data_IF_012939155682
#
_entry.id   IF_012939155682
#
_cell.length_a   1.000
_cell.length_b   1.000
_cell.length_c   1.000
_cell.angle_alpha   90.00
_cell.angle_beta   90.00
_cell.angle_gamma   90.00
#
_symmetry.space_group_name_H-M   'P 1'
#
loop_
_entity.id
_entity.type
_entity.pdbx_description
1 polymer ?
#
# COMPACT_ATOMS: atom_id res chain seq x y z
N UNK A 1 15.37 56.14 -24.32
CA UNK A 1 14.96 54.76 -24.40
C UNK A 1 15.86 53.38 -23.80
N UNK A 2 15.57 53.26 -22.88
CA UNK A 2 14.40 52.38 -21.75
C UNK A 2 15.01 50.82 -22.71
N UNK A 3 15.91 50.12 -21.15
CA UNK A 3 15.09 48.65 -21.28
C UNK A 3 16.40 48.11 -20.13
N UNK A 4 16.53 48.25 -19.02
CA UNK A 4 15.92 47.32 -18.00
C UNK A 4 15.92 45.60 -17.69
N UNK A 5 16.83 45.33 -17.15
CA UNK A 5 16.56 44.03 -16.70
C UNK A 5 17.61 43.51 -16.26
N UNK A 6 18.06 43.91 -14.23
CA UNK A 6 17.53 43.13 -13.61
C UNK A 6 18.45 41.87 -13.13
N UNK A 7 19.43 41.86 -12.12
CA UNK A 7 20.18 40.73 -11.98
C UNK A 7 19.80 40.74 -10.44
N UNK A 8 19.20 39.32 -10.80
CA UNK A 8 18.76 38.39 -9.14
C UNK A 8 19.31 37.24 -8.76
N UNK A 9 20.35 37.68 -8.39
CA UNK A 9 21.27 35.45 -7.99
C UNK A 9 20.64 35.59 -6.71
N UNK A 10 20.01 34.21 -6.76
CA UNK A 10 19.46 33.73 -4.90
C UNK A 10 20.68 33.39 -4.51
N UNK A 11 21.58 34.10 -3.20
CA UNK A 11 22.05 33.66 -2.43
C UNK A 11 21.87 32.40 -1.55
N UNK A 12 22.94 31.05 -1.44
CA UNK A 12 22.81 29.83 -0.75
C UNK A 12 22.69 30.53 0.79
N UNK A 13 21.71 30.48 1.30
CA UNK A 13 22.17 30.31 2.75
C UNK A 13 22.73 29.01 3.34
N UNK A 14 24.64 29.45 3.90
CA UNK A 14 24.70 28.11 4.04
C UNK A 14 25.17 28.63 5.69
N UNK A 15 24.02 27.92 6.64
CA UNK A 15 23.82 28.26 7.51
C UNK A 15 25.46 27.90 8.16
N UNK A 16 26.15 28.67 9.28
CA UNK A 16 27.14 27.73 10.09
C UNK A 16 26.78 27.17 11.16
N UNK A 17 27.52 26.32 11.08
CA UNK A 17 27.24 25.17 12.42
C UNK A 17 28.52 25.68 13.44
N UNK A 18 27.64 26.85 14.48
CA UNK A 18 28.10 27.40 15.27
C UNK A 18 27.51 26.09 16.81
N UNK A 19 29.00 25.93 17.27
CA UNK A 19 28.82 25.09 19.10
C UNK A 19 27.66 25.94 19.32
N UNK A 20 26.18 24.73 19.75
CA UNK A 20 25.54 24.62 21.13
C UNK A 20 25.92 24.07 21.94
N UNK A 21 25.47 23.77 22.68
CA UNK A 21 25.48 23.49 23.87
C UNK A 21 24.74 21.98 24.50
N UNK A 22 25.53 20.84 23.76
CA UNK A 22 25.01 19.11 23.92
C UNK A 22 23.27 18.75 24.29
N UNK A 23 22.35 19.34 23.98
CA UNK A 23 21.28 19.14 23.15
C UNK A 23 20.77 17.75 22.69
N UNK A 24 22.06 17.43 21.49
CA UNK A 24 22.25 15.85 21.19
C UNK A 24 21.78 14.83 22.07
N UNK A 25 21.83 15.05 23.83
CA UNK A 25 21.75 14.21 24.26
C UNK A 25 19.96 13.87 25.17
N UNK A 26 19.62 15.38 24.71
CA UNK A 26 18.04 15.24 25.03
C UNK A 26 17.19 14.66 24.63
N UNK A 27 17.80 15.26 22.92
CA UNK A 27 16.65 14.82 21.64
C UNK A 27 16.85 13.04 21.68
N UNK A 28 17.74 12.83 21.63
CA UNK A 28 18.09 11.24 21.57
C UNK A 28 17.50 10.34 22.41
N UNK A 29 17.19 10.70 23.52
CA UNK A 29 16.09 10.19 24.78
C UNK A 29 14.64 10.49 24.08
N UNK A 30 14.24 11.73 23.40
CA UNK A 30 12.87 11.91 23.64
C UNK A 30 12.59 10.47 22.03
N UNK A 31 13.88 10.26 21.13
CA UNK A 31 13.19 9.50 20.09
C UNK A 31 13.38 7.81 20.84
N UNK A 32 14.22 7.70 21.63
CA UNK A 32 13.54 6.46 22.71
C UNK A 32 12.36 6.04 23.42
N UNK A 33 12.09 7.00 24.65
CA UNK A 33 11.02 7.16 25.03
C UNK A 33 9.62 7.15 23.89
N UNK A 34 9.45 7.72 22.99
CA UNK A 34 8.30 7.72 21.34
C UNK A 34 8.12 5.93 20.58
N UNK A 35 9.47 5.51 20.63
CA UNK A 35 9.64 3.88 20.41
C UNK A 35 9.19 3.04 21.37
N UNK A 36 9.49 3.50 22.73
CA UNK A 36 9.14 2.82 23.52
C UNK A 36 7.55 2.83 23.78
N UNK A 37 6.81 3.83 23.71
CA UNK A 37 5.82 4.54 23.99
C UNK A 37 4.42 3.43 22.44
N UNK A 38 5.26 3.46 21.51
CA UNK A 38 4.87 2.78 20.45
C UNK A 38 5.08 1.63 20.31
N UNK A 39 5.72 0.90 21.35
CA UNK A 39 6.10 -0.93 21.31
C UNK A 39 5.21 -1.25 22.57
N UNK A 40 4.14 -0.10 23.64
CA UNK A 40 4.05 -0.50 24.74
C UNK A 40 2.32 -0.29 24.84
N UNK A 41 1.62 0.19 23.29
CA UNK A 41 0.87 0.74 23.04
C UNK A 41 -0.05 -0.73 23.06
N UNK A 42 -1.10 -0.65 23.42
CA UNK A 42 -2.34 -1.57 23.24
C UNK A 42 -3.21 -1.20 22.52
N UNK A 43 -3.28 0.03 22.13
CA UNK A 43 -4.32 0.45 21.05
C UNK A 43 -3.72 1.43 20.34
N UNK A 44 -4.34 1.84 19.01
CA UNK A 44 -4.03 2.78 18.47
C UNK A 44 -4.79 3.03 17.46
N UNK A 45 -4.86 4.58 17.58
CA UNK A 45 -4.98 5.15 16.21
C UNK A 45 -4.47 6.13 15.40
N UNK A 46 -4.56 6.82 13.80
CA UNK A 46 -3.71 7.77 13.08
C UNK A 46 -4.79 7.72 11.83
N UNK A 47 -3.73 9.17 11.70
CA UNK A 47 -4.40 9.48 9.86
C UNK A 47 -3.24 8.96 9.35
N UNK A 48 -3.58 7.97 7.95
CA UNK A 48 -1.96 7.59 7.35
C UNK A 48 -2.62 8.25 5.67
N UNK A 49 -1.72 9.45 5.23
CA UNK A 49 -1.61 10.04 3.88
C UNK A 49 -1.10 8.82 3.25
N UNK A 50 -1.53 8.41 1.82
CA UNK A 50 -0.41 7.67 0.81
C UNK A 50 -0.28 8.88 -0.25
N UNK A 51 0.71 9.58 -0.72
CA UNK A 51 0.98 10.14 -2.00
C UNK A 51 1.34 9.41 -3.35
N UNK A 52 0.61 9.98 -4.28
CA UNK A 52 1.18 8.80 -5.47
C UNK A 52 1.17 10.21 -6.73
N UNK A 53 1.89 9.63 -7.24
CA UNK A 53 2.44 10.25 -8.68
C UNK A 53 1.36 11.02 -9.82
N UNK A 54 0.35 10.03 -9.60
CA UNK A 54 -1.17 10.13 -10.54
C UNK A 54 -2.23 11.29 -9.77
N UNK A 55 -1.87 11.76 -8.41
CA UNK A 55 -2.81 12.75 -8.28
C UNK A 55 -1.76 13.62 -7.43
N UNK A 56 -2.90 14.98 -7.42
CA UNK A 56 -1.99 16.43 -6.42
C UNK A 56 -2.12 16.14 -5.10
N UNK A 57 -3.63 15.57 -4.83
CA UNK A 57 -3.48 14.97 -3.06
C UNK A 57 -3.81 13.88 -2.65
N UNK A 58 -3.05 13.27 -1.30
CA UNK A 58 -2.99 12.40 -0.80
C UNK A 58 -4.28 11.37 -0.53
N UNK A 59 -4.08 10.07 -0.35
CA UNK A 59 -5.09 9.00 -0.24
C UNK A 59 -5.66 9.33 1.54
N UNK A 60 -6.54 9.87 1.81
CA UNK A 60 -6.32 9.65 3.20
C UNK A 60 -7.13 8.42 3.51
N UNK A 61 -6.68 7.85 4.79
CA UNK A 61 -7.31 6.51 5.33
C UNK A 61 -6.89 6.70 6.81
N UNK A 62 -7.79 7.01 7.52
CA UNK A 62 -8.33 6.88 9.22
C UNK A 62 -8.04 5.43 9.60
N UNK A 63 -6.99 4.81 10.29
CA UNK A 63 -6.46 3.54 10.83
C UNK A 63 -7.37 3.56 12.59
N UNK A 64 -7.51 2.09 12.50
CA UNK A 64 -8.33 1.84 14.25
C UNK A 64 -7.65 0.63 14.51
N UNK A 65 -6.69 0.22 15.42
CA UNK A 65 -6.18 -0.71 15.76
C UNK A 65 -6.39 -1.05 17.11
N UNK A 66 -7.44 -2.24 17.60
CA UNK A 66 -7.74 -2.61 18.97
C UNK A 66 -6.50 -3.92 19.39
N UNK A 67 -6.64 -3.43 20.62
CA UNK A 67 -5.26 -4.91 21.41
C UNK A 67 -5.36 -6.02 20.74
N UNK A 68 -6.54 -6.74 20.53
CA UNK A 68 -6.39 -8.16 20.16
C UNK A 68 -6.05 -8.50 19.27
N UNK A 69 -5.30 -7.37 18.09
CA UNK A 69 -4.96 -7.09 16.74
C UNK A 69 -6.11 -6.71 15.60
N UNK A 70 -7.39 -6.92 16.39
CA UNK A 70 -8.46 -6.67 15.24
C UNK A 70 -8.28 -4.81 14.60
N UNK A 71 -8.41 -4.61 13.36
CA UNK A 71 -7.92 -3.33 12.78
C UNK A 71 -9.39 -2.87 12.17
N UNK A 72 -9.89 -1.71 11.53
CA UNK A 72 -10.43 -1.12 11.04
C UNK A 72 -9.74 0.07 10.06
N UNK A 73 -9.72 0.19 8.99
CA UNK A 73 -9.64 1.56 8.23
C UNK A 73 -10.52 2.04 7.64
N UNK A 74 -11.10 3.49 7.43
CA UNK A 74 -11.84 4.13 6.74
C UNK A 74 -10.86 5.00 6.12
N UNK A 75 -11.58 4.63 4.73
CA UNK A 75 -11.14 5.61 3.35
C UNK A 75 -12.22 6.81 3.72
N UNK A 76 -11.83 7.79 2.64
CA UNK A 76 -12.37 9.32 2.34
C UNK A 76 -13.23 9.03 1.31
N UNK A 77 -13.40 7.94 0.44
CA UNK A 77 -14.04 7.12 -0.75
C UNK A 77 -15.36 6.85 -0.15
N UNK A 78 -15.40 6.73 1.29
CA UNK A 78 -16.33 5.94 2.12
C UNK A 78 -16.08 4.57 2.03
N UNK A 79 -15.51 3.90 1.66
CA UNK A 79 -14.69 2.32 2.66
C UNK A 79 -14.16 2.03 3.09
N UNK A 80 -14.73 0.98 4.19
CA UNK A 80 -14.92 0.67 5.00
C UNK A 80 -14.21 -0.73 5.30
N UNK A 81 -12.77 -1.05 5.47
CA UNK A 81 -12.39 -2.63 5.55
C UNK A 81 -11.87 -2.86 7.30
N UNK A 82 -12.67 -4.19 7.71
CA UNK A 82 -12.40 -4.93 9.17
C UNK A 82 -11.77 -5.80 8.93
N UNK A 83 -10.54 -5.90 9.79
CA UNK A 83 -9.99 -7.13 9.78
C UNK A 83 -9.58 -7.54 10.91
N UNK A 84 -9.65 -9.35 10.87
CA UNK A 84 -9.40 -9.99 12.10
C UNK A 84 -7.93 -9.84 12.90
N UNK A 85 -7.74 -10.32 13.79
CA UNK A 85 -6.39 -10.75 14.28
C UNK A 85 -5.38 -11.32 13.64
N UNK A 86 -5.50 -11.92 12.60
CA UNK A 86 -4.91 -12.43 11.79
C UNK A 86 -4.55 -12.15 10.56
N UNK A 87 -5.38 -10.18 10.90
CA UNK A 87 -4.87 -9.61 9.49
C UNK A 87 -5.68 -10.21 8.53
N UNK A 88 -6.90 -10.29 8.26
CA UNK A 88 -7.85 -11.08 7.54
C UNK A 88 -8.76 -10.16 7.41
N UNK A 89 -8.92 -9.79 5.75
CA UNK A 89 -10.18 -8.94 5.77
C UNK A 89 -11.52 -9.73 5.86
N UNK A 90 -12.02 -9.44 7.08
CA UNK A 90 -13.42 -10.23 7.42
C UNK A 90 -14.98 -8.97 6.78
N UNK A 91 -14.77 -7.78 6.80
CA UNK A 91 -15.66 -7.14 6.41
C UNK A 91 -15.05 -5.86 5.65
N UNK A 92 -15.61 -6.04 4.15
CA UNK A 92 -15.55 -4.35 3.68
C UNK A 92 -17.05 -3.77 3.35
N UNK A 93 -17.21 -2.75 4.04
CA UNK A 93 -18.33 -2.00 4.03
C UNK A 93 -18.07 -0.86 2.59
N UNK A 94 -19.01 -0.75 1.42
CA UNK A 94 -19.29 0.19 0.62
C UNK A 94 -20.60 1.41 0.99
N UNK A 95 -20.08 2.57 1.63
CA UNK A 95 -21.07 3.61 2.03
C UNK A 95 -21.70 3.88 0.72
N UNK A 96 -20.96 4.09 -0.35
CA UNK A 96 -21.84 4.58 -1.42
C UNK A 96 -23.13 3.73 -2.00
N UNK A 97 -22.51 2.29 -1.98
CA UNK A 97 -23.80 1.96 -2.59
C UNK A 97 -24.45 0.80 -1.61
N UNK A 98 -24.15 1.18 0.07
CA UNK A 98 -24.50 0.16 0.94
C UNK A 98 -24.55 -1.26 0.82
N UNK A 99 -22.83 -1.74 0.19
CA UNK A 99 -23.02 -3.34 0.40
C UNK A 99 -22.03 -3.13 0.93
N UNK A 100 -22.12 -4.77 1.98
CA UNK A 100 -21.54 -5.22 2.88
C UNK A 100 -21.06 -6.70 2.12
N UNK A 101 -19.39 -6.92 1.47
CA UNK A 101 -18.90 -8.01 1.53
C UNK A 101 -18.38 -8.82 2.71
N UNK A 102 -18.77 -9.62 3.03
CA UNK A 102 -18.50 -10.50 4.30
C UNK A 102 -17.88 -11.45 3.42
N UNK A 103 -16.66 -11.68 4.14
CA UNK A 103 -15.42 -12.91 4.20
C UNK A 103 -15.61 -13.84 5.33
N UNK A 104 -16.05 -15.27 4.94
CA UNK A 104 -15.81 -16.03 6.27
C UNK A 104 -14.52 -16.75 6.64
N UNK A 105 -14.32 -17.02 7.88
CA UNK A 105 -13.25 -17.43 8.51
C UNK A 105 -13.14 -18.71 7.48
N UNK A 106 -11.72 -18.58 6.95
CA UNK A 106 -10.62 -19.57 6.50
C UNK A 106 -10.57 -21.02 7.77
N UNK A 107 -10.99 -22.22 7.48
CA UNK A 107 -10.87 -23.13 8.15
C UNK A 107 -10.02 -23.49 8.52
N UNK A 108 -9.08 -23.74 7.66
CA UNK A 108 -7.66 -24.72 7.36
C UNK A 108 -6.68 -23.41 6.87
N UNK A 109 -6.46 -22.39 7.46
CA UNK A 109 -5.08 -21.58 6.93
C UNK A 109 -4.75 -21.35 8.42
N UNK A 110 -2.85 -22.16 8.52
CA UNK A 110 -2.78 -22.22 9.50
C UNK A 110 -2.93 -20.54 10.43
N UNK A 111 -2.55 -20.44 11.54
CA UNK A 111 -2.79 -19.02 12.39
C UNK A 111 -1.32 -18.62 11.86
N UNK A 112 -1.59 -17.47 10.20
CA UNK A 112 0.02 -16.65 10.36
C UNK A 112 -0.09 -15.88 11.51
N UNK A 113 0.76 -16.45 12.49
CA UNK A 113 1.41 -14.81 13.01
C UNK A 113 1.93 -13.93 12.69
N UNK A 114 1.08 -13.98 11.34
CA UNK A 114 1.07 -11.90 11.01
C UNK A 114 0.61 -11.43 12.14
N UNK A 115 1.04 -11.45 13.36
CA UNK A 115 0.94 -10.60 14.70
C UNK A 115 0.60 -9.18 14.23
N UNK A 116 -1.01 -8.31 14.55
CA UNK A 116 -0.03 -6.91 14.98
C UNK A 116 0.66 -6.08 14.03
N UNK A 117 0.53 -5.55 12.65
CA UNK A 117 1.28 -4.42 12.73
C UNK A 117 2.32 -4.78 11.92
N UNK A 118 2.36 -5.10 10.97
CA UNK A 118 3.59 -5.48 10.13
C UNK A 118 4.92 -4.31 10.09
N UNK A 119 4.15 -3.19 9.81
CA UNK A 119 4.98 -1.67 9.81
C UNK A 119 5.38 -1.43 11.66
N UNK A 120 4.22 -1.43 12.67
CA UNK A 120 4.56 -0.95 13.91
C UNK A 120 5.22 -2.18 14.63
N UNK A 121 5.63 -3.51 14.35
CA UNK A 121 6.23 -4.32 14.57
C UNK A 121 7.54 -3.98 13.84
N UNK A 122 7.93 -3.55 12.36
CA UNK A 122 8.91 -2.76 12.09
C UNK A 122 9.61 -1.89 12.70
N UNK A 123 9.24 -0.77 13.13
CA UNK A 123 9.14 0.12 14.21
C UNK A 123 9.29 -0.17 15.44
N UNK A 124 8.78 -1.23 16.27
CA UNK A 124 9.01 -1.36 17.14
C UNK A 124 10.71 -2.35 17.75
N UNK A 125 11.06 -2.65 16.25
CA UNK A 125 12.30 -3.47 15.99
C UNK A 125 13.40 -2.77 15.55
N UNK A 126 13.42 -0.97 15.54
CA UNK A 126 14.24 0.16 15.65
C UNK A 126 14.81 0.36 17.03
N UNK A 127 16.13 0.29 16.89
CA UNK A 127 17.40 0.72 18.27
C UNK A 127 17.10 1.62 18.60
N UNK A 128 16.87 1.80 19.87
CA UNK A 128 17.00 2.94 20.54
C UNK A 128 17.49 3.96 20.70
N UNK A 129 18.17 4.21 19.10
CA UNK A 129 19.34 5.17 18.53
C UNK A 129 19.31 5.42 17.01
N UNK A 130 18.70 6.68 16.56
CA UNK A 130 18.58 7.08 15.41
C UNK A 130 19.33 6.68 14.38
N UNK A 131 19.65 6.49 13.36
CA UNK A 131 20.92 6.48 11.99
C UNK A 131 21.08 8.08 12.44
N UNK A 132 20.57 9.01 11.95
CA UNK A 132 20.84 10.17 12.02
C UNK A 132 19.81 11.08 12.87
N UNK A 133 19.81 12.30 13.63
CA UNK A 133 19.43 13.47 13.99
C UNK A 133 19.19 14.52 12.92
N UNK A 134 18.24 14.97 12.28
CA UNK A 134 17.81 15.80 11.52
C UNK A 134 17.83 17.71 12.01
N UNK A 135 17.77 17.63 13.22
CA UNK A 135 17.78 18.67 13.85
C UNK A 135 16.08 19.38 14.11
N UNK A 136 16.18 20.43 14.63
CA UNK A 136 14.36 21.32 14.62
C UNK A 136 14.36 21.87 12.73
N UNK A 137 12.94 21.54 13.04
CA UNK A 137 12.15 22.16 11.58
C UNK A 137 10.80 22.69 11.83
N UNK A 138 10.18 22.83 10.84
CA UNK A 138 9.26 23.56 11.04
C UNK A 138 7.87 22.92 9.87
N UNK A 139 7.28 22.07 10.42
CA UNK A 139 6.35 21.21 9.51
C UNK A 139 4.97 21.74 10.21
N UNK A 140 3.78 22.40 8.90
CA UNK A 140 2.65 22.79 9.31
C UNK A 140 2.59 23.89 10.62
N UNK A 141 3.74 24.66 10.46
CA UNK A 141 3.47 26.18 11.43
C UNK A 141 4.15 25.52 12.66
N UNK A 142 4.32 23.45 12.91
CA UNK A 142 4.56 23.38 14.53
C UNK A 142 5.89 23.25 14.26
N UNK A 143 6.61 23.64 15.23
CA UNK A 143 7.89 23.44 15.59
C UNK A 143 8.85 21.70 15.92
N UNK A 144 9.41 21.05 15.18
CA UNK A 144 9.69 19.35 15.37
C UNK A 144 10.98 19.39 15.53
N UNK A 145 11.85 18.17 15.72
CA UNK A 145 12.79 17.53 15.68
C UNK A 145 12.44 16.23 14.95
N UNK A 146 13.71 16.27 14.24
CA UNK A 146 13.49 14.89 13.18
C UNK A 146 14.75 13.99 13.08
N UNK A 147 14.25 12.77 13.35
CA UNK A 147 14.85 11.35 13.53
C UNK A 147 15.28 10.65 11.75
N UNK A 148 16.00 10.04 11.52
CA UNK A 148 16.19 9.45 10.88
C UNK A 148 16.71 8.06 11.18
N UNK A 149 15.57 6.92 10.91
CA UNK A 149 16.49 5.48 11.08
C UNK A 149 15.80 4.66 9.90
N UNK A 150 16.57 3.53 9.59
CA UNK A 150 16.67 2.73 8.58
C UNK A 150 15.92 1.05 9.29
N UNK A 151 14.83 0.49 8.31
CA UNK A 151 14.52 -1.46 8.80
C UNK A 151 14.93 -1.38 7.61
N UNK A 152 15.87 -2.78 7.25
CA UNK A 152 15.79 -3.27 6.17
C UNK A 152 16.31 -2.48 4.76
N UNK A 153 15.64 -2.12 3.79
CA UNK A 153 15.18 -1.67 2.77
C UNK A 153 14.21 -0.48 2.82
N UNK A 154 13.94 -0.01 4.30
CA UNK A 154 12.87 1.22 4.23
C UNK A 154 13.46 2.13 5.27
N UNK A 155 13.42 3.41 4.93
CA UNK A 155 13.60 4.36 5.50
C UNK A 155 12.82 5.08 6.00
N UNK A 156 12.68 5.64 6.93
CA UNK A 156 11.72 6.18 8.09
C UNK A 156 12.21 7.58 8.50
N UNK A 157 11.50 8.55 8.57
CA UNK A 157 11.69 10.25 9.37
C UNK A 157 10.42 10.18 10.00
N UNK A 158 10.96 10.29 11.54
CA UNK A 158 10.10 9.94 12.64
C UNK A 158 10.47 12.15 13.20
N UNK A 159 8.97 12.70 13.48
CA UNK A 159 9.34 14.09 13.51
C UNK A 159 8.41 14.08 15.05
N UNK A 160 9.06 14.69 15.85
CA UNK A 160 8.89 14.79 17.53
C UNK A 160 8.44 16.11 17.59
N UNK A 161 7.44 16.67 18.31
CA UNK A 161 7.17 17.85 18.90
C UNK A 161 8.22 18.82 19.75
N UNK A 162 8.98 19.66 19.19
CA UNK A 162 10.22 20.16 19.77
C UNK A 162 10.36 20.59 21.26
N UNK A 163 9.05 20.77 21.83
CA UNK A 163 8.39 21.15 23.31
C UNK A 163 8.18 20.06 24.29
N UNK A 164 7.24 19.20 23.65
CA UNK A 164 6.20 18.36 24.15
C UNK A 164 6.97 16.68 24.27
N UNK A 165 7.64 16.59 22.67
CA UNK A 165 8.75 15.43 22.63
C UNK A 165 7.94 14.39 22.16
N UNK A 166 6.85 15.37 22.24
CA UNK A 166 5.48 13.50 21.29
C UNK A 166 5.72 13.54 19.98
N UNK A 167 5.44 12.16 19.75
CA UNK A 167 5.14 11.98 18.19
C UNK A 167 4.32 12.66 17.58
N UNK A 168 4.77 13.39 16.43
CA UNK A 168 3.86 14.48 15.77
C UNK A 168 3.38 13.51 14.05
N UNK A 169 4.45 13.20 13.64
CA UNK A 169 4.08 12.63 11.80
C UNK A 169 5.29 11.74 12.12
N UNK A 170 5.21 10.23 11.12
CA UNK A 170 5.88 9.11 10.51
C UNK A 170 6.24 9.28 9.19
N UNK A 171 7.10 9.64 8.27
CA UNK A 171 7.12 9.53 6.76
C UNK A 171 7.97 8.13 6.33
N UNK A 172 7.35 7.77 5.27
CA UNK A 172 7.90 7.11 4.76
C UNK A 172 8.00 7.07 3.24
N UNK A 173 9.74 6.93 2.76
CA UNK A 173 9.57 7.18 0.93
C UNK A 173 9.48 5.54 0.63
N UNK A 174 8.76 5.39 -0.42
CA UNK A 174 8.46 3.87 -1.51
C UNK A 174 10.03 4.27 -2.11
N UNK A 175 10.41 3.49 -2.07
CA UNK A 175 11.67 2.54 -2.71
C UNK A 175 11.36 1.52 -3.50
N UNK A 176 10.13 1.64 -3.57
CA UNK A 176 9.82 0.23 -4.75
C UNK A 176 9.54 0.50 -5.99
N UNK A 177 10.48 0.18 -6.56
CA UNK A 177 11.21 0.43 -8.25
C UNK A 177 9.62 0.51 -8.79
N UNK A 178 8.84 0.99 -9.45
CA UNK A 178 7.78 0.97 -10.51
C UNK A 178 6.07 1.20 -9.59
N UNK A 179 6.18 1.64 -8.12
CA UNK A 179 5.31 1.83 -7.19
C UNK A 179 4.91 2.98 -7.72
N UNK A 180 3.26 3.45 -7.87
CA UNK A 180 2.51 4.58 -7.94
C UNK A 180 2.97 5.51 -6.89
N UNK A 181 3.13 5.17 -5.54
CA UNK A 181 3.06 5.43 -4.48
C UNK A 181 4.39 5.98 -4.37
N UNK A 182 4.49 7.63 -3.90
CA UNK A 182 6.10 8.15 -3.45
C UNK A 182 6.25 7.91 -2.64
N UNK A 183 5.25 8.43 -1.35
CA UNK A 183 5.08 8.76 0.10
C UNK A 183 4.53 8.54 0.87
N UNK A 184 4.36 7.47 1.72
CA UNK A 184 3.11 7.50 3.26
C UNK A 184 3.51 8.38 4.20
N UNK A 185 2.43 9.38 4.85
CA UNK A 185 2.77 9.73 5.50
C UNK A 185 1.89 9.31 7.03
N UNK A 186 1.79 9.64 8.05
CA UNK A 186 1.23 9.20 9.58
C UNK A 186 1.31 9.74 10.13
N UNK A 187 0.63 10.70 10.97
CA UNK A 187 0.08 11.94 11.76
C UNK A 187 -1.17 11.60 12.37
N UNK A 188 -1.63 11.99 13.70
CA UNK A 188 -2.80 12.28 14.55
C UNK A 188 -2.78 10.96 15.34
N UNK A 189 -1.77 10.43 15.98
CA UNK A 189 -1.49 9.23 16.52
C UNK A 189 -2.19 9.87 18.24
N UNK A 190 -3.23 8.62 17.92
CA UNK A 190 -3.79 8.43 19.65
C UNK A 190 -3.61 7.26 20.24
N UNK A 191 -2.54 7.05 21.28
CA UNK A 191 -2.04 5.83 21.82
C UNK A 191 -2.66 5.51 23.21
N UNK A 192 -3.26 4.14 23.19
CA UNK A 192 -3.83 3.31 24.73
C UNK A 192 -4.95 4.11 24.37
N UNK A 193 -5.88 4.67 23.97
CA UNK A 193 -6.80 5.58 23.85
C UNK A 193 -7.98 4.50 23.84
N UNK A 194 -9.24 4.60 24.59
CA UNK A 194 -10.44 3.04 24.49
C UNK A 194 -11.37 3.64 22.99
N UNK A 195 -10.94 2.14 22.45
CA UNK A 195 -12.25 2.17 20.76
C UNK A 195 -13.32 1.49 21.62
N UNK A 196 -14.04 2.05 20.57
CA UNK A 196 -15.61 1.48 20.67
C UNK A 196 -15.52 0.08 20.09
N UNK A 197 -15.73 -1.09 20.87
CA UNK A 197 -15.64 -2.52 20.36
C UNK A 197 -16.56 -2.75 18.98
N UNK A 198 -18.02 -1.91 18.70
CA UNK A 198 -18.56 -2.03 17.96
C UNK A 198 -17.96 -1.55 16.69
N UNK A 199 -16.67 -0.66 16.32
CA UNK A 199 -15.62 -0.40 15.01
C UNK A 199 -15.22 -1.70 14.50
N UNK A 200 -15.19 -2.59 15.49
CA UNK A 200 -14.44 -3.85 14.60
C UNK A 200 -15.59 -5.00 14.46
N UNK A 201 -16.76 -4.80 14.75
CA UNK A 201 -17.85 -5.57 14.43
C UNK A 201 -17.89 -6.17 13.26
N UNK A 202 -18.18 -7.86 13.07
CA UNK A 202 -17.96 -8.21 11.79
C UNK A 202 -19.28 -8.21 10.93
N UNK A 203 -20.43 -7.79 11.83
CA UNK A 203 -21.75 -7.92 11.40
C UNK A 203 -22.09 -6.52 10.76
N UNK A 204 -22.43 -6.98 9.53
CA UNK A 204 -22.85 -5.66 8.57
C UNK A 204 -24.07 -5.22 9.16
N UNK A 205 -24.10 -3.51 9.03
CA UNK A 205 -25.43 -2.88 9.26
C UNK A 205 -26.59 -3.33 8.54
N UNK A 206 -27.42 -3.29 9.69
CA UNK A 206 -28.71 -3.68 9.04
C UNK A 206 -28.85 -3.10 7.71
N UNK A 207 -28.89 -1.37 7.30
CA UNK A 207 -29.04 -1.57 5.92
C UNK A 207 -28.19 -1.77 4.89
N UNK A 208 -27.37 -2.43 4.99
CA UNK A 208 -26.19 -2.87 4.19
C UNK A 208 -26.34 -3.93 3.09
N UNK A 209 -26.67 -3.92 2.21
CA UNK A 209 -26.75 -5.20 1.09
C UNK A 209 -25.26 -6.48 1.36
N UNK A 210 -25.65 -7.85 1.91
CA UNK A 210 -24.86 -8.26 2.32
C UNK A 210 -24.61 -9.26 1.05
N UNK A 211 -23.25 -9.54 0.80
CA UNK A 211 -22.57 -10.14 -0.42
C UNK A 211 -21.81 -11.07 0.44
N UNK A 212 -22.05 -12.43 0.59
CA UNK A 212 -21.58 -13.56 1.80
C UNK A 212 -20.09 -13.91 0.16
N UNK A 213 -19.04 -13.95 0.91
CA UNK A 213 -18.09 -14.29 -0.23
C UNK A 213 -17.52 -15.58 0.45
N UNK A 214 -18.37 -16.62 -0.63
CA UNK A 214 -17.80 -18.18 0.02
C UNK A 214 -16.33 -18.79 -0.88
N UNK A 215 -15.53 -19.44 -0.50
CA UNK A 215 -14.65 -20.10 -0.98
C UNK A 215 -14.71 -20.46 -2.65
N UNK A 216 -15.55 -20.81 -2.63
CA UNK A 216 -16.30 -21.29 -4.09
C UNK A 216 -17.21 -19.96 -4.88
N UNK A 217 -17.84 -18.89 -3.98
CA UNK A 217 -17.83 -18.17 -4.25
C UNK A 217 -17.22 -16.77 -3.86
N UNK A 218 -15.64 -17.28 -4.14
CA UNK A 218 -15.06 -15.93 -4.19
C UNK A 218 -15.16 -15.56 -5.74
N UNK A 219 -15.25 -14.11 -5.31
CA UNK A 219 -15.71 -13.12 -6.39
C UNK A 219 -14.46 -13.26 -7.73
N UNK A 220 -14.57 -13.70 -8.73
CA UNK A 220 -13.35 -14.17 -9.63
C UNK A 220 -12.21 -12.96 -9.85
N UNK A 221 -12.76 -12.01 -8.45
CA UNK A 221 -11.99 -10.65 -8.56
C UNK A 221 -10.79 -11.46 -7.16
N UNK A 222 -10.68 -12.20 -7.15
CA UNK A 222 -9.77 -12.95 -6.15
C UNK A 222 -9.03 -14.05 -6.45
N UNK A 223 -9.12 -14.31 -7.84
CA UNK A 223 -8.57 -15.64 -8.29
C UNK A 223 -7.41 -14.55 -9.12
N UNK A 224 -6.00 -15.06 -8.87
CA UNK A 224 -4.99 -14.10 -9.33
C UNK A 224 -5.17 -14.05 -11.00
N UNK A 225 -4.99 -15.51 -11.34
CA UNK A 225 -4.59 -15.62 -12.92
C UNK A 225 -6.30 -15.03 -13.53
N UNK A 226 -7.37 -14.67 -12.94
CA UNK A 226 -8.87 -14.56 -13.71
C UNK A 226 -8.31 -12.96 -13.65
N UNK A 227 -8.14 -12.20 -12.47
CA UNK A 227 -8.10 -11.12 -12.59
C UNK A 227 -6.62 -10.31 -13.61
N UNK A 228 -5.44 -11.57 -13.66
CA UNK A 228 -4.78 -11.40 -14.69
C UNK A 228 -5.36 -11.27 -16.47
N UNK A 229 -6.37 -12.41 -16.00
CA UNK A 229 -7.05 -12.65 -17.76
C UNK A 229 -7.93 -10.75 -17.96
N UNK A 230 -8.61 -10.87 -16.91
CA UNK A 230 -9.24 -9.74 -17.42
C UNK A 230 -8.65 -8.23 -17.71
N UNK A 231 -7.66 -7.68 -16.70
CA UNK A 231 -6.59 -6.86 -16.85
C UNK A 231 -6.29 -7.01 -18.01
N UNK A 232 -5.26 -8.06 -18.57
CA UNK A 232 -4.78 -8.54 -19.80
C UNK A 232 -5.59 -8.01 -21.03
N UNK A 233 -7.21 -8.24 -21.10
CA UNK A 233 -7.77 -8.74 -22.09
C UNK A 233 -8.42 -6.85 -22.07
N UNK A 234 -8.23 -6.16 -21.10
CA UNK A 234 -8.48 -4.76 -21.35
C UNK A 234 -7.45 -3.72 -21.83
N UNK A 235 -6.36 -4.77 -21.65
CA UNK A 235 -5.27 -3.64 -22.29
C UNK A 235 -4.63 -4.39 -23.78
N UNK A 236 -4.99 -5.30 -23.81
CA UNK A 236 -4.62 -5.82 -25.13
C UNK A 236 -5.79 -5.39 -25.87
N UNK A 237 -6.72 -4.91 -25.97
CA UNK A 237 -8.00 -4.26 -26.80
C UNK A 237 -7.83 -3.02 -26.90
N UNK A 238 -6.97 -2.21 -26.52
CA UNK A 238 -6.34 -1.15 -26.61
C UNK A 238 -4.90 -0.77 -27.54
N UNK A 239 -4.22 -2.08 -26.87
CA UNK A 239 -2.60 -2.14 -27.39
C UNK A 239 -2.69 -2.95 -28.83
N UNK A 240 -3.59 -2.95 -29.76
CA UNK A 240 -3.16 -4.24 -30.96
C UNK A 240 -2.99 -5.54 -29.88
N UNK A 241 -3.57 -6.06 -29.74
CA UNK A 241 -2.99 -7.37 -28.84
C UNK A 241 -2.03 -7.13 -28.49
N UNK A 242 -1.04 -6.31 -27.76
CA UNK A 242 0.32 -6.06 -26.70
C UNK A 242 -0.14 -6.23 -25.87
N UNK A 243 0.69 -7.32 -25.13
CA UNK A 243 0.57 -7.37 -23.52
C UNK A 243 1.50 -6.24 -22.95
N UNK A 244 1.32 -5.70 -21.78
CA UNK A 244 1.87 -4.49 -20.91
C UNK A 244 3.54 -5.16 -20.88
N UNK A 245 3.98 -4.31 -20.30
CA UNK A 245 5.44 -4.71 -19.94
C UNK A 245 5.82 -5.28 -18.51
N UNK A 246 4.78 -5.12 -17.55
CA UNK A 246 4.64 -5.61 -16.55
C UNK A 246 2.64 -5.44 -15.86
N UNK A 247 2.56 -6.10 -15.16
CA UNK A 247 1.35 -6.57 -14.52
C UNK A 247 1.14 -5.59 -13.19
N UNK A 248 2.27 -5.39 -12.70
CA UNK A 248 2.50 -4.37 -11.37
C UNK A 248 2.81 -2.80 -11.77
N UNK A 249 3.33 -2.95 -12.51
CA UNK A 249 3.96 -1.50 -12.94
C UNK A 249 2.69 -0.41 -13.51
N UNK A 250 2.09 0.58 -13.41
CA UNK A 250 0.87 1.31 -13.54
C UNK A 250 0.88 2.22 -14.51
N UNK A 251 2.33 2.86 -15.05
CA UNK A 251 2.40 4.15 -15.82
C UNK A 251 2.07 3.66 -16.85
N UNK A 252 2.27 2.01 -17.42
CA UNK A 252 2.01 2.22 -19.01
C UNK A 252 0.21 1.62 -18.99
N UNK A 253 0.07 1.01 -17.97
CA UNK A 253 -1.75 1.29 -18.09
C UNK A 253 -2.74 2.03 -17.98
N UNK A 254 -1.65 3.58 -17.19
CA UNK A 254 -2.64 4.72 -17.05
C UNK A 254 -2.85 5.55 -18.39
N UNK A 255 -1.49 5.29 -19.22
CA UNK A 255 -1.36 5.64 -20.38
C UNK A 255 -2.22 5.22 -21.37
N UNK A 256 -2.29 3.87 -21.19
CA UNK A 256 -3.17 3.43 -22.54
C UNK A 256 -4.16 3.96 -22.21
N UNK A 257 -5.01 3.41 -20.59
CA UNK A 257 -6.37 3.56 -20.60
C UNK A 257 -6.71 4.65 -20.69
N UNK A 258 -6.37 6.02 -20.33
CA UNK A 258 -6.32 7.07 -20.34
C UNK A 258 -7.36 7.71 -22.16
N UNK A 259 -6.22 7.20 -23.02
CA UNK A 259 -6.37 7.42 -24.30
C UNK A 259 -7.97 7.12 -24.85
N UNK A 260 -8.49 8.31 -25.19
CA UNK A 260 -9.57 8.90 -25.52
C UNK A 260 -10.72 9.02 -24.43
N UNK A 261 -9.92 9.21 -22.80
CA UNK A 261 -10.91 10.28 -21.98
C UNK A 261 -11.33 11.45 -22.27
N UNK A 262 -12.66 11.97 -22.98
CA UNK A 262 -12.45 13.36 -23.07
C UNK A 262 -13.22 14.16 -21.79
N UNK A 263 -13.55 13.53 -21.11
CA UNK A 263 -14.19 14.16 -19.51
C UNK A 263 -13.40 13.13 -18.22
N UNK A 264 -13.52 13.87 -17.22
CA UNK A 264 -12.76 13.82 -15.78
C UNK A 264 -13.45 12.51 -15.28
N UNK A 265 -14.14 11.57 -15.95
CA UNK A 265 -14.30 9.99 -15.61
C UNK A 265 -13.85 9.01 -16.50
N UNK A 266 -13.36 8.24 -16.11
CA UNK A 266 -12.52 7.36 -16.20
C UNK A 266 -13.95 6.15 -17.11
N UNK A 267 -14.43 5.21 -18.22
CA UNK A 267 -15.32 4.75 -18.50
C UNK A 267 -15.13 3.50 -17.58
N UNK A 268 -16.66 2.79 -17.30
CA UNK A 268 -17.12 2.09 -16.36
C UNK A 268 -15.87 0.46 -16.89
N UNK A 269 -15.24 0.20 -18.35
CA UNK A 269 -14.73 -0.55 -18.73
C UNK A 269 -13.06 0.09 -17.77
N UNK A 270 -12.87 0.94 -18.14
CA UNK A 270 -11.30 1.32 -17.60
C UNK A 270 -11.80 1.34 -16.16
N UNK A 271 -12.77 1.48 -15.57
CA UNK A 271 -12.80 1.35 -13.95
C UNK A 271 -12.15 -0.15 -13.20
N UNK A 272 -12.95 -0.82 -14.49
CA UNK A 272 -12.86 -2.59 -14.36
C UNK A 272 -11.68 -3.02 -14.74
N UNK A 273 -10.83 -2.63 -15.24
CA UNK A 273 -9.51 -3.09 -15.26
C UNK A 273 -8.68 -2.86 -14.37
N UNK A 274 -8.84 -1.19 -13.96
CA UNK A 274 -7.86 -0.89 -13.13
C UNK A 274 -8.52 -1.41 -11.38
N UNK A 275 -10.00 -1.85 -11.25
CA UNK A 275 -10.26 -2.56 -9.76
C UNK A 275 -9.71 -4.00 -10.22
N UNK A 276 -9.34 -4.83 -11.73
CA UNK A 276 -8.60 -5.80 -11.20
C UNK A 276 -6.99 -6.23 -11.21
N UNK A 277 -6.55 -4.32 -12.05
CA UNK A 277 -5.31 -4.27 -11.59
C UNK A 277 -4.51 -4.07 -10.38
N UNK A 278 -5.82 -3.23 -9.76
CA UNK A 278 -6.02 -3.32 -8.40
C UNK A 278 -6.23 -4.98 -7.08
N UNK A 279 -6.53 -5.63 -7.78
CA UNK A 279 -6.81 -6.49 -7.03
C UNK A 279 -5.19 -7.40 -6.86
N UNK A 280 -4.33 -7.79 -8.33
CA UNK A 280 -3.67 -8.33 -8.52
C UNK A 280 -2.40 -7.98 -7.75
N UNK A 281 -2.06 -6.24 -7.72
CA UNK A 281 -1.38 -6.01 -6.56
C UNK A 281 -1.48 -6.59 -4.89
N UNK A 282 -2.87 -6.21 -4.85
CA UNK A 282 -3.30 -6.65 -3.30
C UNK A 282 -2.77 -8.50 -3.19
N UNK A 283 -3.23 -9.55 -4.24
CA UNK A 283 -3.44 -10.57 -4.22
C UNK A 283 -1.59 -10.88 -3.90
N UNK A 284 -0.86 -10.84 -5.41
CA UNK A 284 0.76 -11.05 -5.32
C UNK A 284 1.50 -10.52 -3.62
N UNK A 285 1.39 -9.14 -3.69
CA UNK A 285 2.02 -8.69 -2.00
C UNK A 285 1.83 -10.23 -0.91
N UNK A 286 0.59 -10.95 -1.05
CA UNK A 286 0.87 -11.76 -0.51
C UNK A 286 1.58 -13.59 -0.76
N UNK A 287 1.89 -13.62 -1.87
CA UNK A 287 2.71 -14.40 -2.56
C UNK A 287 4.16 -14.29 -3.15
N UNK A 288 4.63 -15.26 -2.56
CA UNK A 288 6.32 -15.41 -2.66
C UNK A 288 6.59 -15.16 -4.09
N UNK A 289 7.64 -14.54 -4.31
CA UNK A 289 8.14 -14.30 -5.57
C UNK A 289 8.53 -15.25 -6.30
N UNK A 290 8.93 -16.22 -5.83
CA UNK A 290 9.16 -17.63 -6.37
C UNK A 290 8.45 -18.81 -6.74
N UNK A 291 6.79 -18.12 -6.28
CA UNK A 291 5.76 -18.82 -6.66
C UNK A 291 5.05 -17.91 -7.76
N UNK A 292 5.62 -16.62 -8.52
CA UNK A 292 4.91 -15.85 -9.63
C UNK A 292 5.24 -16.14 -10.79
N UNK A 293 5.33 -15.86 -11.58
CA UNK A 293 6.28 -15.01 -13.11
C UNK A 293 5.14 -13.76 -13.91
N UNK A 294 5.56 -12.56 -14.65
CA UNK A 294 4.80 -12.72 -15.55
C UNK A 294 5.87 -12.36 -16.67
N UNK A 295 5.75 -12.76 -17.76
CA UNK A 295 6.22 -13.33 -19.10
C UNK A 295 6.03 -12.59 -20.16
N UNK A 296 4.84 -11.61 -20.04
CA UNK A 296 4.38 -11.20 -21.18
C UNK A 296 4.95 -10.03 -21.88
N UNK A 297 5.65 -9.44 -21.47
CA UNK A 297 6.57 -8.47 -22.07
C UNK A 297 7.42 -8.60 -23.36
N UNK A 298 7.21 -8.03 -24.37
CA UNK A 298 7.51 -7.80 -25.98
C UNK A 298 6.01 -8.87 -26.39
N UNK A 299 5.53 -9.62 -25.92
CA UNK A 299 4.22 -10.95 -26.60
C UNK A 299 3.08 -9.87 -27.31
N UNK A 300 2.15 -10.98 -27.60
CA UNK A 300 0.90 -11.04 -27.98
C UNK A 300 0.04 -11.98 -28.07
N UNK A 301 -1.31 -11.41 -27.97
CA UNK A 301 -2.12 -12.47 -28.21
C UNK A 301 -2.07 -13.09 -29.20
N UNK A 302 -1.24 -13.12 -30.09
CA UNK A 302 -0.88 -14.02 -31.34
C UNK A 302 0.16 -15.37 -31.65
N UNK A 303 0.42 -15.08 -30.03
CA UNK A 303 1.57 -16.09 -29.50
C UNK A 303 0.90 -16.77 -28.42
N UNK A 304 -0.46 -17.82 -29.05
CA UNK A 304 -1.52 -18.69 -28.29
C UNK A 304 -0.43 -19.25 -27.26
N UNK A 305 0.46 -20.23 -27.24
CA UNK A 305 1.11 -21.05 -26.69
C UNK A 305 2.22 -20.61 -26.23
N UNK A 306 2.28 -19.09 -25.65
CA UNK A 306 3.47 -18.73 -25.23
C UNK A 306 2.19 -18.42 -23.51
N UNK A 307 3.23 -18.80 -22.61
CA UNK A 307 3.25 -18.60 -20.63
C UNK A 307 2.93 -17.11 -20.76
N UNK A 308 2.42 -16.40 -20.81
CA UNK A 308 2.33 -15.06 -20.16
C UNK A 308 2.48 -14.69 -19.07
N UNK A 309 1.38 -15.43 -18.17
CA UNK A 309 1.79 -15.42 -16.73
C UNK A 309 1.48 -16.59 -16.13
N UNK A 310 1.89 -16.84 -14.84
CA UNK A 310 1.81 -18.28 -14.08
C UNK A 310 2.20 -17.82 -12.70
N UNK A 311 0.83 -18.86 -11.82
CA UNK A 311 1.18 -18.28 -10.20
C UNK A 311 0.60 -20.13 -9.64
N UNK A 312 2.05 -20.50 -8.82
CA UNK A 312 1.04 -21.16 -8.01
C UNK A 312 0.37 -20.72 -6.63
N UNK A 313 -0.93 -21.81 -6.71
CA UNK A 313 -1.99 -21.71 -5.80
C UNK A 313 -1.36 -22.51 -4.29
N UNK A 314 -2.15 -21.94 -3.44
CA UNK A 314 -1.76 -21.96 -1.98
C UNK A 314 -2.03 -24.01 -1.72
N UNK A 315 -2.84 -24.73 -2.83
CA UNK A 315 -2.70 -26.06 -3.35
C UNK A 315 -1.65 -26.90 -3.68
N UNK A 316 -0.35 -25.98 -4.04
CA UNK A 316 0.68 -26.26 -4.55
C UNK A 316 0.78 -26.63 -6.04
N UNK A 317 -0.24 -26.53 -6.96
CA UNK A 317 -0.87 -26.31 -8.04
C UNK A 317 -0.04 -25.07 -8.86
N UNK A 318 0.36 -25.48 -9.73
CA UNK A 318 0.56 -24.15 -11.02
C UNK A 318 -0.17 -24.08 -12.02
N UNK A 319 -1.25 -22.44 -12.35
CA UNK A 319 -1.78 -22.22 -13.41
C UNK A 319 -1.03 -21.10 -13.91
N UNK A 320 -0.79 -21.46 -15.41
CA UNK A 320 -0.57 -20.38 -16.31
C UNK A 320 -1.75 -19.98 -17.23
N UNK A 321 -1.32 -18.42 -17.64
CA UNK A 321 -2.13 -17.75 -18.53
C UNK A 321 -1.79 -17.67 -19.71
N UNK A 322 -2.19 -18.35 -20.94
CA UNK A 322 -1.45 -18.33 -22.02
C UNK A 322 -1.82 -16.86 -23.17
N UNK A 323 -0.92 -16.89 -24.34
CA UNK A 323 -1.37 -15.76 -24.79
C UNK A 323 -2.40 -15.58 -25.52
N UNK A 324 -3.43 -16.38 -25.72
CA UNK A 324 -4.83 -16.42 -26.10
C UNK A 324 -5.53 -16.17 -24.53
N UNK A 325 -5.07 -15.78 -23.68
CA UNK A 325 -5.68 -15.81 -22.33
C UNK A 325 -6.60 -17.07 -21.88
N UNK A 326 -6.36 -18.27 -22.10
CA UNK A 326 -6.98 -19.36 -21.88
C UNK A 326 -5.65 -19.88 -20.47
N UNK A 327 -6.58 -20.30 -19.31
CA UNK A 327 -6.00 -20.33 -18.18
C UNK A 327 -5.85 -22.21 -18.16
N UNK A 328 -4.33 -22.60 -17.83
CA UNK A 328 -4.43 -24.09 -17.59
C UNK A 328 -3.84 -24.76 -16.38
N UNK A 329 -3.86 -26.01 -15.95
CA UNK A 329 -3.10 -26.26 -14.61
C UNK A 329 -1.89 -26.92 -15.35
N UNK A 330 -0.88 -26.76 -15.19
CA UNK A 330 0.33 -26.74 -15.43
C UNK A 330 1.32 -27.79 -14.69
N UNK A 331 2.35 -28.32 -15.09
CA UNK A 331 3.54 -28.97 -14.16
C UNK A 331 4.65 -28.61 -13.87
N UNK A 332 5.34 -28.46 -12.87
CA UNK A 332 6.43 -27.69 -12.69
C UNK A 332 7.77 -27.58 -13.61
N UNK A 333 7.70 -28.94 -14.39
CA UNK A 333 8.65 -29.34 -15.36
C UNK A 333 7.92 -28.29 -16.72
N UNK A 334 6.94 -27.36 -16.74
CA UNK A 334 6.17 -26.60 -17.75
C UNK A 334 6.68 -25.22 -17.41
N UNK A 335 7.31 -24.84 -16.38
CA UNK A 335 7.37 -24.00 -16.04
C UNK A 335 8.71 -23.38 -16.85
N UNK A 336 8.56 -22.02 -17.64
CA UNK A 336 9.92 -21.29 -18.74
C UNK A 336 10.75 -21.30 -17.20
N UNK A 337 12.32 -21.26 -17.89
CA UNK A 337 12.92 -21.41 -17.28
C UNK A 337 13.04 -19.62 -16.44
N UNK A 338 13.60 -19.39 -14.83
CA UNK A 338 13.66 -18.17 -14.40
C UNK A 338 14.38 -17.13 -15.01
N UNK A 339 13.30 -16.18 -15.52
CA UNK A 339 13.55 -14.58 -16.34
C UNK A 339 14.15 -13.98 -14.91
N UNK A 340 15.39 -13.60 -14.91
CA UNK A 340 16.38 -12.70 -14.25
C UNK A 340 15.59 -11.52 -14.47
N UNK A 341 14.92 -11.20 -13.30
CA UNK A 341 13.71 -10.12 -12.78
C UNK A 341 14.98 -8.64 -12.57
#
# INVERSE_FOLDING_TARGET
>A
MRSLSATASVAVLAIAALFLPNEFGSHSRAYADVLEQIKAARTLTFTNDVYTETRPNPITTKEFIAEDGRSRSEHESGVVTIRDANSMIRLTLIGRTKTALVYPPRESAPAVKQSRRDWIESLAKLGDKPDKELGEQTLDGQKVVGFEVSQGTYKYTLWLDAKSKQLVRIERESHIKGSSIIKTAMADFHFDEPLDEALFSFDPPAEYKVQTQTAAAMPKSLVIEENVVEALRGYTQKSDGKFPKSITEWGEWSVLLSKGATDAKLSDETTKVMGHLGAITALLSGVSKDDYAYLGEGKTVKETDAIIFWCKNKQGVYRAVYGDLSVKDISKEQLPAPVKQ
#
